data_IF_830378074814
#
_entry.id   IF_830378074814
#
_cell.length_a   1.000
_cell.length_b   1.000
_cell.length_c   1.000
_cell.angle_alpha   90.00
_cell.angle_beta   90.00
_cell.angle_gamma   90.00
#
_symmetry.space_group_name_H-M   'P 1'
#
loop_
_entity.id
_entity.type
_entity.pdbx_description
1 polymer ?
#
# COMPACT_ATOMS: atom_id res chain seq x y z
N UNK A 1 -24.83 12.19 9.29
CA UNK A 1 -23.56 11.71 9.54
C UNK A 1 -22.97 10.52 9.19
N UNK A 2 -22.48 9.55 8.03
CA UNK A 2 -22.18 8.18 7.75
C UNK A 2 -20.77 7.82 8.01
N UNK A 3 -21.19 7.00 8.96
CA UNK A 3 -19.62 6.33 10.37
C UNK A 3 -19.99 4.65 10.02
N UNK A 4 -20.97 4.52 8.98
CA UNK A 4 -20.94 3.30 8.72
C UNK A 4 -20.65 2.50 7.55
N UNK A 5 -19.70 2.99 6.68
CA UNK A 5 -19.76 2.53 5.64
C UNK A 5 -18.31 2.77 5.21
N UNK A 6 -17.09 2.68 6.31
CA UNK A 6 -15.66 2.67 5.93
C UNK A 6 -15.25 1.59 6.45
N UNK A 7 -16.04 0.85 7.25
CA UNK A 7 -15.58 -0.24 7.70
C UNK A 7 -15.35 -1.69 7.15
N UNK A 8 -15.82 -1.64 5.77
CA UNK A 8 -16.00 -2.50 4.67
C UNK A 8 -14.74 -1.87 3.69
N UNK A 9 -14.55 -1.20 3.99
CA UNK A 9 -13.62 -0.53 3.27
C UNK A 9 -12.33 -1.53 2.56
N UNK A 10 -12.15 -2.24 1.84
CA UNK A 10 -10.80 -3.09 1.24
C UNK A 10 -10.11 -2.72 0.21
N UNK A 11 -9.70 -1.30 0.16
CA UNK A 11 -8.80 -0.46 -0.50
C UNK A 11 -8.24 -1.34 -1.61
N UNK A 12 -6.11 -1.51 -1.19
CA UNK A 12 -5.58 -2.39 -1.88
C UNK A 12 -5.11 -3.54 -1.13
N UNK A 13 -6.30 -3.98 -0.69
CA UNK A 13 -6.15 -5.47 0.18
C UNK A 13 -5.56 -5.20 1.31
N UNK A 14 -4.38 -4.21 1.50
CA UNK A 14 -3.51 -4.36 2.32
C UNK A 14 -4.21 -3.47 4.19
N UNK A 15 -3.89 -4.38 5.24
CA UNK A 15 -5.09 -3.69 6.07
C UNK A 15 -4.27 -2.30 6.60
N UNK A 16 -4.90 -1.62 6.89
CA UNK A 16 -4.67 -0.07 7.37
C UNK A 16 -4.09 -0.12 8.67
N UNK A 17 -2.94 0.08 8.68
CA UNK A 17 -2.17 0.41 10.52
C UNK A 17 -3.19 1.47 11.27
N UNK A 18 -3.24 3.03 10.68
CA UNK A 18 -3.95 4.18 11.71
C UNK A 18 -5.26 3.69 11.72
N UNK A 19 -6.19 3.28 10.68
CA UNK A 19 -7.96 2.35 11.16
C UNK A 19 -7.91 1.38 12.16
N UNK A 20 -6.82 0.69 12.24
CA UNK A 20 -6.61 -0.47 13.84
C UNK A 20 -6.30 0.23 15.06
N UNK A 21 -5.46 1.63 14.65
CA UNK A 21 -5.30 2.02 15.89
C UNK A 21 -5.73 3.50 15.77
N UNK A 22 -6.85 3.55 15.84
CA UNK A 22 -8.00 5.02 15.81
C UNK A 22 -7.43 6.25 15.43
N UNK A 23 -6.99 6.32 14.20
CA UNK A 23 -5.57 7.47 13.64
C UNK A 23 -6.05 7.17 11.84
N UNK A 24 -6.99 6.48 11.61
CA UNK A 24 -7.84 7.11 10.00
C UNK A 24 -8.73 8.31 9.80
N UNK A 25 -8.39 8.78 9.17
CA UNK A 25 -9.33 9.80 9.21
C UNK A 25 -9.97 9.88 7.36
N UNK A 26 -9.68 8.73 6.76
CA UNK A 26 -9.67 8.97 5.18
C UNK A 26 -11.01 8.30 4.82
N UNK A 27 -11.90 7.43 5.63
CA UNK A 27 -12.83 7.07 5.54
C UNK A 27 -13.25 5.56 4.42
N UNK A 28 -14.09 5.67 3.32
CA UNK A 28 -13.85 4.86 2.20
C UNK A 28 -12.83 5.14 1.40
N UNK A 29 -12.37 6.97 1.31
CA UNK A 29 -11.12 7.02 0.79
C UNK A 29 -9.77 6.34 1.07
N UNK A 30 -9.07 5.59 2.16
CA UNK A 30 -8.42 5.53 2.07
C UNK A 30 -8.07 4.01 1.67
N UNK A 31 -6.49 4.61 1.21
CA UNK A 31 -5.84 3.71 0.23
C UNK A 31 -5.86 2.46 0.61
N UNK A 32 -5.88 1.92 2.11
CA UNK A 32 -5.43 0.72 2.76
C UNK A 32 -7.00 0.39 3.02
N UNK A 33 -6.99 -1.02 3.05
CA UNK A 33 -8.11 -1.78 3.63
C UNK A 33 -8.50 -1.44 5.53
N UNK A 34 -10.00 -1.31 5.17
CA UNK A 34 -10.04 -0.94 6.45
C UNK A 34 -11.31 -2.24 6.72
N UNK A 35 -11.92 -3.13 5.61
CA UNK A 35 -12.66 -4.45 5.94
C UNK A 35 -11.48 -5.72 6.73
N UNK A 36 -12.35 -7.02 7.58
CA UNK A 36 -11.69 -7.92 7.77
C UNK A 36 -10.78 -8.44 6.98
N UNK A 37 -9.85 -9.37 7.50
CA UNK A 37 -8.84 -10.02 6.83
C UNK A 37 -8.97 -11.71 7.41
N UNK A 38 -8.02 -12.55 6.76
CA UNK A 38 -7.93 -13.73 7.48
C UNK A 38 -6.97 -14.03 8.99
N UNK A 39 -6.38 -12.59 9.04
CA UNK A 39 -5.67 -12.52 10.34
C UNK A 39 -6.21 -11.90 11.23
N UNK A 40 -6.97 -11.23 11.51
CA UNK A 40 -8.07 -10.49 12.18
C UNK A 40 -9.28 -10.83 12.22
N UNK A 41 -10.06 -10.47 13.42
CA UNK A 41 -11.70 -10.65 14.23
C UNK A 41 -11.72 -8.73 14.57
N UNK A 42 -13.49 -8.68 14.22
CA UNK A 42 -13.83 -7.58 14.40
C UNK A 42 -14.28 -7.05 16.06
N UNK A 43 -13.88 -5.95 16.28
CA UNK A 43 -14.53 -5.65 17.50
C UNK A 43 -15.70 -4.65 17.22
N UNK A 44 -16.59 -4.15 18.27
CA UNK A 44 -17.46 -3.61 18.37
C UNK A 44 -17.35 -2.26 18.08
N UNK A 45 -16.04 -1.71 17.94
CA UNK A 45 -15.98 -0.26 17.10
C UNK A 45 -15.43 -0.64 15.48
N UNK A 46 -14.97 -1.76 14.94
CA UNK A 46 -14.86 -1.78 13.65
C UNK A 46 -13.50 -2.16 13.35
N UNK A 47 -12.58 -2.09 14.39
CA UNK A 47 -10.99 -2.04 14.22
C UNK A 47 -11.17 -3.38 14.22
N UNK A 48 -9.78 -4.17 13.47
CA UNK A 48 -9.36 -5.62 13.06
C UNK A 48 -8.56 -5.64 13.85
N UNK A 49 -8.91 -6.53 15.03
CA UNK A 49 -8.25 -7.27 16.07
C UNK A 49 -7.06 -8.24 15.48
N UNK A 50 -5.76 -8.18 16.25
CA UNK A 50 -4.82 -9.57 15.52
C UNK A 50 -5.20 -10.63 15.65
N UNK A 51 -5.49 -12.02 15.08
CA UNK A 51 -5.81 -13.10 15.76
C UNK A 51 -4.49 -13.60 16.46
N UNK A 52 -2.78 -13.47 15.78
CA UNK A 52 -1.81 -13.81 16.45
C UNK A 52 -2.07 -13.67 17.93
N UNK A 53 -2.29 -11.67 18.22
CA UNK A 53 -2.37 -11.76 19.77
C UNK A 53 -3.19 -12.14 20.04
N UNK A 54 -4.28 -12.52 19.80
CA UNK A 54 -5.42 -13.46 20.45
C UNK A 54 -5.09 -14.75 21.20
N UNK A 55 -4.25 -15.20 20.12
CA UNK A 55 -3.52 -16.47 20.46
C UNK A 55 -2.33 -16.90 21.18
N UNK A 56 -1.96 -15.27 21.47
CA UNK A 56 -0.81 -15.02 22.51
C UNK A 56 0.99 -15.29 21.32
N UNK A 57 0.85 -15.00 20.61
CA UNK A 57 2.23 -15.34 19.72
C UNK A 57 2.46 -14.19 18.82
N UNK A 58 1.76 -13.15 18.83
CA UNK A 58 1.90 -11.99 17.86
C UNK A 58 2.80 -11.45 18.00
N UNK A 59 4.29 -11.92 16.78
CA UNK A 59 5.89 -11.43 17.32
C UNK A 59 5.71 -9.87 16.62
N UNK A 60 4.76 -9.00 16.55
CA UNK A 60 5.06 -7.73 16.35
C UNK A 60 5.30 -6.70 17.40
N UNK A 61 4.17 -7.14 18.35
CA UNK A 61 3.62 -6.65 19.33
C UNK A 61 2.60 -5.38 19.25
N UNK A 62 2.34 -4.19 20.00
CA UNK A 62 1.22 -3.57 20.23
C UNK A 62 1.19 -2.34 18.88
N UNK A 63 2.25 -1.83 18.90
CA UNK A 63 2.55 -0.54 17.87
C UNK A 63 3.23 -0.85 16.50
N UNK A 64 3.96 -2.20 16.42
CA UNK A 64 4.46 -2.41 15.04
C UNK A 64 2.75 -3.36 14.76
N UNK A 65 2.24 -4.04 15.15
CA UNK A 65 1.27 -4.58 14.61
C UNK A 65 0.37 -4.13 13.60
N UNK A 66 0.09 -4.39 12.22
CA UNK A 66 -1.12 -3.89 11.93
C UNK A 66 -2.83 -3.67 12.18
N UNK A 67 -2.48 -5.02 12.56
CA UNK A 67 -4.15 -4.82 13.23
C UNK A 67 -3.85 -4.52 15.36
N UNK A 68 -5.35 -4.35 15.81
CA UNK A 68 -5.46 -4.09 16.80
C UNK A 68 -4.56 -5.09 18.30
N UNK A 69 -4.14 -4.81 18.90
CA UNK A 69 -3.87 -5.31 20.33
C UNK A 69 -4.67 -5.47 21.33
N UNK A 70 -6.26 -4.73 21.26
CA UNK A 70 -6.93 -4.54 22.53
C UNK A 70 -8.02 -5.58 22.32
N UNK A 71 -8.66 -5.99 23.61
CA UNK A 71 -9.65 -7.06 23.64
C UNK A 71 -11.10 -6.60 24.16
N UNK A 72 -10.89 -5.02 24.71
CA UNK A 72 -11.82 -4.76 25.77
C UNK A 72 -13.10 -4.80 24.71
N UNK A 73 -13.10 -4.46 23.59
CA UNK A 73 -14.43 -4.71 22.41
C UNK A 73 -14.71 -5.70 22.01
N UNK A 74 -14.32 -6.86 22.20
CA UNK A 74 -14.49 -7.91 21.87
C UNK A 74 -15.56 -9.06 22.50
N UNK A 75 -16.42 -9.20 21.61
CA UNK A 75 -17.32 -10.35 22.48
C UNK A 75 -17.02 -11.17 23.30
N UNK A 76 -17.43 -11.88 24.54
CA UNK A 76 -16.82 -12.26 25.82
C UNK A 76 -16.52 -13.60 25.09
N UNK A 77 -16.53 -14.19 24.41
CA UNK A 77 -15.93 -15.54 24.08
C UNK A 77 -14.28 -15.73 23.12
N UNK A 78 -13.89 -14.28 22.84
CA UNK A 78 -12.73 -13.83 22.32
C UNK A 78 -11.87 -13.50 23.18
N UNK A 79 -12.59 -12.59 24.43
CA UNK A 79 -11.89 -11.42 25.10
C UNK A 79 -11.31 -12.71 26.61
N UNK A 80 -11.98 -13.54 26.74
CA UNK A 80 -11.84 -14.42 27.63
C UNK A 80 -10.87 -15.40 27.54
N UNK A 81 -9.35 -15.16 27.11
CA UNK A 81 -8.12 -15.81 26.70
C UNK A 81 -7.40 -15.63 28.24
N UNK A 82 -6.24 -16.21 28.49
CA UNK A 82 -5.28 -15.80 29.40
C UNK A 82 -4.54 -14.66 28.47
N UNK A 83 -4.43 -13.64 29.43
CA UNK A 83 -3.61 -12.60 28.61
C UNK A 83 -2.21 -12.60 28.32
N UNK A 84 -1.57 -12.56 27.12
CA UNK A 84 -0.45 -12.07 26.83
C UNK A 84 0.33 -11.95 27.93
N UNK A 85 1.04 -12.65 28.79
CA UNK A 85 2.44 -11.67 30.00
C UNK A 85 3.00 -11.15 28.92
N UNK A 86 2.61 -9.91 29.94
CA UNK A 86 3.74 -8.44 28.94
C UNK A 86 5.26 -9.42 28.91
N UNK A 87 5.55 -8.78 27.70
CA UNK A 87 7.03 -9.31 26.91
C UNK A 87 8.11 -9.18 28.82
N UNK A 88 8.16 -9.74 29.36
CA UNK A 88 9.25 -9.45 30.75
C UNK A 88 9.34 -8.36 30.52
N UNK A 89 9.34 -7.57 31.30
CA UNK A 89 9.86 -5.45 31.58
C UNK A 89 11.09 -6.18 31.59
N UNK A 90 11.76 -6.01 30.62
CA UNK A 90 13.45 -5.97 31.48
C UNK A 90 13.16 -4.88 32.13
N UNK A 91 13.21 -4.90 33.71
CA UNK A 91 13.45 -4.01 34.45
C UNK A 91 15.27 -4.03 34.45
N UNK A 92 15.23 -3.42 33.81
CA UNK A 92 16.90 -2.46 34.00
C UNK A 92 16.44 -2.13 35.30
N UNK A 93 17.25 -2.73 36.11
CA UNK A 93 17.47 -2.08 37.60
C UNK A 93 18.35 -0.90 37.70
N UNK A 94 17.61 0.12 37.29
CA UNK A 94 18.37 1.32 37.18
C UNK A 94 18.77 1.48 38.92
N UNK A 95 20.08 1.76 39.22
CA UNK A 95 20.22 2.23 40.64
C UNK A 95 19.51 3.31 40.96
N UNK A 96 18.85 3.37 42.29
CA UNK A 96 18.42 4.74 42.79
C UNK A 96 18.93 5.56 41.91
N UNK A 97 18.91 6.95 41.23
CA UNK A 97 19.83 7.86 40.46
C UNK A 97 20.44 8.95 41.39
N UNK A 98 21.44 9.17 41.93
CA UNK A 98 21.78 10.06 42.40
C UNK A 98 20.77 11.34 42.07
N UNK A 99 20.72 12.30 43.35
CA UNK A 99 20.12 13.79 42.54
C UNK A 99 21.35 14.16 42.16
N UNK A 100 21.35 14.27 40.91
CA UNK A 100 22.24 14.92 39.86
C UNK A 100 21.38 15.76 38.78
N UNK A 101 21.70 16.74 39.00
CA UNK A 101 21.34 18.30 38.43
C UNK A 101 20.63 18.01 37.50
N UNK A 102 19.41 18.83 36.78
CA UNK A 102 18.93 18.98 35.93
C UNK A 102 19.39 18.89 34.07
N UNK A 103 19.51 18.52 33.11
CA UNK A 103 20.27 18.48 31.96
C UNK A 103 20.68 19.55 31.39
N UNK A 104 21.72 20.34 31.54
CA UNK A 104 21.68 21.40 31.13
C UNK A 104 21.90 21.41 29.64
N UNK A 105 20.92 21.55 28.81
CA UNK A 105 20.75 21.14 27.01
C UNK A 105 22.33 21.84 26.26
N UNK A 106 23.00 20.80 26.27
CA UNK A 106 24.41 21.85 25.56
C UNK A 106 24.03 22.40 24.45
N UNK A 107 24.77 23.00 24.37
CA UNK A 107 24.28 23.92 22.74
C UNK A 107 24.82 23.14 21.76
N UNK A 108 24.18 23.10 20.96
CA UNK A 108 24.46 21.84 19.44
C UNK A 108 25.64 22.40 18.66
N UNK A 109 27.03 22.09 18.90
CA UNK A 109 28.03 23.29 18.09
C UNK A 109 27.41 23.45 16.84
N UNK A 110 28.52 24.39 15.88
CA UNK A 110 27.99 24.71 14.39
C UNK A 110 28.65 23.85 13.37
N UNK A 111 29.90 23.06 14.59
CA UNK A 111 29.87 21.97 13.40
C UNK A 111 28.91 21.06 13.00
N UNK A 112 28.33 20.05 13.99
CA UNK A 112 27.23 19.47 14.20
C UNK A 112 26.15 20.08 13.22
N UNK A 113 25.29 20.95 13.23
CA UNK A 113 24.25 21.76 12.25
C UNK A 113 25.19 21.92 11.11
N UNK A 114 26.17 21.74 10.74
CA UNK A 114 26.91 21.97 9.17
C UNK A 114 26.70 20.59 8.58
N UNK A 115 27.26 19.51 9.32
CA UNK A 115 26.80 17.78 9.03
C UNK A 115 25.61 17.45 8.71
N UNK A 116 24.43 17.70 9.66
CA UNK A 116 23.03 17.60 9.72
C UNK A 116 22.18 18.33 8.21
N UNK A 117 22.89 19.61 7.98
CA UNK A 117 22.82 19.98 6.82
C UNK A 117 23.07 19.44 5.15
N UNK A 118 24.44 19.19 5.60
CA UNK A 118 25.20 18.49 4.38
C UNK A 118 24.09 17.23 3.79
N UNK A 119 23.86 16.27 5.16
CA UNK A 119 23.38 15.15 5.38
C UNK A 119 21.57 15.20 4.54
N UNK A 120 21.03 16.28 4.54
CA UNK A 120 19.35 17.00 4.11
C UNK A 120 19.61 17.24 3.14
N UNK A 121 20.58 18.04 2.42
CA UNK A 121 20.96 18.49 1.34
C UNK A 121 20.93 17.24 0.24
N UNK A 122 22.09 16.13 0.48
CA UNK A 122 22.53 14.92 0.30
C UNK A 122 20.97 14.40 -0.18
N UNK A 123 20.06 13.91 0.96
CA UNK A 123 18.92 13.17 0.79
C UNK A 123 18.11 13.62 -0.29
N UNK A 124 18.05 15.10 -0.08
CA UNK A 124 17.01 15.92 -0.91
C UNK A 124 17.44 15.66 -2.60
N UNK A 125 18.35 15.78 -2.79
CA UNK A 125 19.22 15.50 -4.27
C UNK A 125 18.86 13.68 -4.85
N UNK A 126 19.38 13.02 -3.89
CA UNK A 126 18.80 11.70 -3.94
C UNK A 126 17.26 11.21 -4.32
N UNK A 127 16.17 11.97 -3.84
CA UNK A 127 15.14 11.80 -4.07
C UNK A 127 14.90 12.85 -5.26
N UNK A 128 15.24 13.95 -5.33
CA UNK A 128 15.14 14.56 -6.94
C UNK A 128 15.34 13.76 -8.06
N UNK A 129 16.74 12.95 -7.92
CA UNK A 129 17.37 11.76 -9.16
C UNK A 129 16.52 11.01 -9.29
N UNK A 130 15.97 10.51 -8.21
CA UNK A 130 14.90 9.27 -8.01
C UNK A 130 13.65 9.38 -8.69
N UNK A 131 12.77 10.94 -8.13
CA UNK A 131 11.94 11.46 -8.93
C UNK A 131 12.38 11.43 -10.64
N UNK A 132 12.80 11.67 -11.10
CA UNK A 132 13.73 12.43 -12.51
C UNK A 132 13.91 11.06 -13.30
N UNK A 133 14.54 9.96 -12.85
CA UNK A 133 14.67 8.31 -12.54
C UNK A 133 13.06 7.53 -13.31
N UNK A 134 12.47 7.87 -12.38
CA UNK A 134 10.94 7.27 -12.19
C UNK A 134 10.16 7.80 -13.72
N UNK A 135 10.93 9.73 -13.71
CA UNK A 135 9.73 10.43 -14.53
C UNK A 135 10.36 9.62 -15.98
N UNK A 136 11.62 8.92 -16.33
CA UNK A 136 12.36 9.27 -17.74
C UNK A 136 11.73 8.07 -17.99
N UNK A 137 10.72 6.96 -17.82
CA UNK A 137 9.77 6.35 -18.37
C UNK A 137 8.29 5.97 -18.63
N UNK A 138 8.30 7.47 -18.29
CA UNK A 138 6.52 8.28 -18.02
C UNK A 138 6.83 9.74 -19.62
N UNK A 139 7.80 10.01 -19.97
CA UNK A 139 7.61 11.47 -20.42
C UNK A 139 8.65 10.81 -21.91
N UNK A 140 8.65 9.65 -22.50
CA UNK A 140 8.86 9.11 -24.14
C UNK A 140 7.76 9.86 -24.49
N UNK A 141 7.79 10.79 -25.73
CA UNK A 141 6.99 11.56 -26.31
C UNK A 141 6.56 10.78 -27.29
N UNK A 142 7.01 9.64 -27.81
CA UNK A 142 7.14 8.95 -28.54
C UNK A 142 6.45 6.97 -27.40
N UNK A 143 5.89 7.33 -26.34
CA UNK A 143 5.90 6.10 -25.88
C UNK A 143 3.94 5.58 -25.45
N UNK A 144 3.57 7.40 -25.86
CA UNK A 144 1.90 7.43 -25.35
C UNK A 144 1.17 6.83 -27.22
N UNK A 145 1.71 7.14 -28.14
CA UNK A 145 1.29 6.91 -29.14
C UNK A 145 1.29 5.50 -29.70
N UNK A 146 2.30 4.57 -28.92
CA UNK A 146 2.24 3.43 -29.37
C UNK A 146 1.50 2.17 -28.48
N UNK A 147 1.16 2.65 -27.42
CA UNK A 147 0.14 1.92 -26.34
C UNK A 147 -1.37 1.76 -26.90
N UNK A 148 -1.76 3.34 -27.48
CA UNK A 148 -3.07 3.28 -28.40
C UNK A 148 -2.48 2.23 -29.35
N UNK A 149 -2.44 2.01 -30.26
CA UNK A 149 -2.17 1.24 -31.36
C UNK A 149 -2.13 -0.22 -30.70
N UNK A 150 -1.22 -0.55 -29.57
CA UNK A 150 -1.26 -2.13 -29.05
C UNK A 150 -2.76 -2.25 -28.37
N UNK A 151 -2.85 -1.41 -28.06
CA UNK A 151 -3.87 -1.68 -27.13
C UNK A 151 -5.38 -1.96 -27.69
N UNK A 152 -5.66 -1.31 -28.99
CA UNK A 152 -6.65 -1.60 -30.21
C UNK A 152 -6.05 -2.63 -30.83
N UNK A 153 -5.09 -3.18 -31.01
CA UNK A 153 -4.67 -4.39 -31.90
C UNK A 153 -5.15 -5.50 -30.60
N UNK A 154 -4.84 -5.30 -29.43
CA UNK A 154 -5.40 -6.62 -28.25
C UNK A 154 -6.99 -6.46 -28.37
N UNK A 155 -7.46 -5.44 -28.35
CA UNK A 155 -8.96 -5.54 -28.77
C UNK A 155 -9.68 -6.23 -29.91
N UNK A 156 -9.15 -5.98 -30.82
CA UNK A 156 -9.13 -6.37 -32.05
C UNK A 156 -8.56 -7.53 -32.65
N UNK A 157 -8.11 -8.67 -31.79
CA UNK A 157 -7.41 -10.17 -32.37
C UNK A 157 -5.92 -9.99 -32.85
N UNK A 158 -5.15 -8.91 -32.99
CA UNK A 158 -4.00 -8.65 -33.35
C UNK A 158 -4.36 -7.64 -35.05
N UNK A 159 -5.57 -7.38 -35.34
CA UNK A 159 -5.89 -6.86 -36.19
C UNK A 159 -6.10 -5.41 -35.73
N UNK A 160 -6.26 -3.83 -36.67
CA UNK A 160 -6.50 -2.50 -36.10
C UNK A 160 -8.32 -2.32 -36.76
N UNK A 161 -8.63 -1.34 -35.82
CA UNK A 161 -10.10 -1.63 -36.08
C UNK A 161 -10.64 -0.92 -37.76
N UNK A 162 -9.78 -0.40 -38.58
CA UNK A 162 -9.85 -0.22 -39.71
C UNK A 162 -9.76 -1.85 -40.95
N UNK A 163 -8.76 -2.69 -40.24
CA UNK A 163 -8.21 -4.04 -40.99
C UNK A 163 -9.67 -4.82 -40.71
N UNK A 164 -10.13 -4.53 -39.49
CA UNK A 164 -11.07 -5.24 -39.40
C UNK A 164 -12.25 -5.30 -39.62
N UNK A 165 -12.68 -4.05 -40.39
CA UNK A 165 -13.81 -3.35 -41.01
C UNK A 165 -13.54 -3.95 -42.50
N UNK A 166 -12.50 -4.09 -42.94
CA UNK A 166 -12.02 -4.58 -44.26
C UNK A 166 -12.23 -6.32 -44.72
N UNK A 167 -11.97 -6.67 -43.25
CA UNK A 167 -12.26 -8.19 -43.43
C UNK A 167 -14.03 -8.31 -43.33
N UNK A 168 -14.53 -7.06 -42.39
CA UNK A 168 -15.76 -7.49 -42.42
C UNK A 168 -16.45 -7.50 -43.86
N UNK A 169 -15.99 -6.62 -44.46
CA UNK A 169 -16.48 -6.28 -45.78
C UNK A 169 -16.38 -7.37 -47.04
N UNK A 170 -15.61 -8.34 -46.65
CA UNK A 170 -15.13 -9.47 -47.25
C UNK A 170 -15.93 -10.49 -46.70
N UNK A 171 -16.56 -10.85 -45.64
CA UNK A 171 -17.27 -11.96 -44.59
C UNK A 171 -16.22 -12.47 -44.03
N UNK A 172 -15.15 -12.02 -43.82
CA UNK A 172 -13.71 -13.04 -43.38
C UNK A 172 -13.76 -12.84 -41.84
N UNK A 173 -13.91 -13.52 -41.01
CA UNK A 173 -13.76 -13.02 -39.49
C UNK A 173 -12.12 -13.10 -38.84
N UNK A 174 -12.18 -11.59 -37.68
CA UNK A 174 -10.54 -11.59 -37.14
C UNK A 174 -9.90 -13.15 -36.95
N UNK A 175 -10.67 -13.64 -36.41
CA UNK A 175 -9.91 -15.11 -36.11
C UNK A 175 -10.07 -16.48 -36.98
N UNK A 176 -10.53 -16.11 -37.77
CA UNK A 176 -10.07 -17.32 -38.89
C UNK A 176 -8.56 -17.21 -39.65
N UNK A 177 -8.41 -18.68 -39.96
CA UNK A 177 -7.25 -18.98 -40.30
C UNK A 177 -6.45 -18.19 -41.07
N UNK A 178 -7.05 -17.65 -41.81
CA UNK A 178 -6.56 -17.08 -43.35
C UNK A 178 -6.91 -15.82 -43.39
N UNK A 179 -7.32 -14.83 -42.14
CA UNK A 179 -7.61 -13.36 -42.26
C UNK A 179 -6.30 -12.81 -42.44
N UNK A 180 -5.10 -13.10 -41.76
CA UNK A 180 -4.12 -12.09 -42.41
C UNK A 180 -3.88 -12.26 -44.16
N UNK A 181 -4.03 -12.94 -44.65
CA UNK A 181 -3.79 -13.87 -46.23
C UNK A 181 -4.93 -12.83 -46.74
N UNK A 182 -5.94 -12.80 -46.40
CA UNK A 182 -6.84 -12.39 -47.12
C UNK A 182 -6.57 -10.49 -46.97
N UNK A 183 -6.08 -9.81 -45.49
CA UNK A 183 -5.44 -8.61 -45.70
C UNK A 183 -4.27 -8.26 -46.37
N UNK A 184 -3.62 -9.28 -46.85
CA UNK A 184 -2.51 -8.88 -47.06
C UNK A 184 -2.36 -9.10 -48.66
N UNK A 185 -3.43 -9.72 -49.53
CA UNK A 185 -3.84 -9.05 -50.90
C UNK A 185 -4.71 -8.17 -50.63
N UNK A 186 -5.38 -7.32 -49.74
CA UNK A 186 -6.60 -6.13 -49.74
C UNK A 186 -5.11 -5.33 -49.66
N UNK A 187 -4.04 -5.06 -49.04
CA UNK A 187 -3.25 -4.01 -48.92
C UNK A 187 -2.09 -3.91 -50.13
N UNK A 188 -2.03 -5.16 -50.88
CA UNK A 188 -1.35 -4.80 -52.30
C UNK A 188 0.35 -5.59 -52.07
N UNK A 189 0.68 -6.23 -51.11
CA UNK A 189 1.92 -6.69 -50.93
C UNK A 189 1.59 -8.34 -51.36
#
# INVERSE_FOLDING_TARGET
>A
MSYDLDYYHTGNGVACWYYNHDTCMRGVNCEYSHAPDIRSVRDSQGRNVCLHYLQGYCMFGEFPCRYSHDRQFLPSNLSNGPAPTPPPAVHIHLPPAPILAEPIKSPKSAARKKSDMKRKKQRSKKRRAEAMARNRGLYSHYGRRQSECEDERAENFGFLRGEVEELACQGVKPWDDDAWDVLDVLSGF
#
